data_IF_927521735652
#
_entry.id   IF_927521735652
#
_cell.length_a   1.000
_cell.length_b   1.000
_cell.length_c   1.000
_cell.angle_alpha   90.00
_cell.angle_beta   90.00
_cell.angle_gamma   90.00
#
_symmetry.space_group_name_H-M   'P 1'
#
loop_
_entity.id
_entity.type
_entity.pdbx_description
1 polymer ?
#
# COMPACT_ATOMS: atom_id res chain seq x y z
N UNK A 1 15.33 -29.56 31.35
CA UNK A 1 15.15 -29.36 29.45
C UNK A 1 14.00 -28.89 29.74
N UNK A 2 14.16 -27.32 29.27
CA UNK A 2 12.89 -26.26 28.76
C UNK A 2 12.80 -27.50 27.12
N UNK A 3 11.44 -27.27 26.70
CA UNK A 3 10.70 -28.00 25.56
C UNK A 3 10.55 -26.79 24.77
N UNK A 4 11.77 -26.75 24.07
CA UNK A 4 12.10 -25.54 23.08
C UNK A 4 11.77 -26.32 21.59
N UNK A 5 10.39 -26.64 21.44
CA UNK A 5 9.93 -27.45 20.03
C UNK A 5 8.56 -27.26 19.84
N UNK A 6 8.02 -25.73 20.37
CA UNK A 6 6.73 -25.54 19.83
C UNK A 6 7.56 -23.89 18.91
N UNK A 7 7.51 -24.57 17.84
CA UNK A 7 7.93 -23.65 16.43
C UNK A 7 6.43 -23.14 16.77
N UNK A 8 6.65 -21.59 16.65
CA UNK A 8 5.31 -20.13 16.06
C UNK A 8 4.57 -20.62 15.30
N UNK A 9 3.26 -21.09 15.28
CA UNK A 9 2.67 -20.69 14.22
C UNK A 9 2.49 -20.09 13.20
N UNK A 10 3.20 -20.81 12.10
CA UNK A 10 3.23 -19.37 11.27
C UNK A 10 1.94 -18.97 10.76
N UNK A 11 2.05 -17.86 11.02
CA UNK A 11 0.71 -16.49 10.58
C UNK A 11 0.43 -16.80 8.83
N UNK A 12 -0.49 -17.36 8.17
CA UNK A 12 -0.27 -18.45 7.60
C UNK A 12 -0.94 -16.84 6.19
N UNK A 13 -0.24 -17.17 5.69
CA UNK A 13 -0.44 -15.81 4.48
C UNK A 13 -2.28 -15.98 4.17
N UNK A 14 -2.41 -14.59 4.60
CA UNK A 14 -3.98 -14.23 3.88
C UNK A 14 -4.21 -15.17 3.12
N UNK A 15 -4.68 -16.03 2.54
CA UNK A 15 -5.08 -16.17 0.57
C UNK A 15 -5.40 -15.15 0.29
N UNK A 16 -5.69 -14.35 -1.12
CA UNK A 16 -5.93 -13.61 -1.86
C UNK A 16 -7.75 -14.10 -1.64
N UNK A 17 -8.48 -13.42 -0.98
CA UNK A 17 -10.06 -13.69 -1.10
C UNK A 17 -10.23 -14.15 -2.29
N UNK A 18 -10.99 -15.36 -2.34
CA UNK A 18 -11.54 -15.59 -3.91
C UNK A 18 -12.78 -14.70 -4.55
N UNK A 19 -13.31 -13.80 -3.59
CA UNK A 19 -13.78 -12.68 -3.98
C UNK A 19 -13.39 -11.46 -4.64
N UNK A 20 -11.76 -11.22 -4.41
CA UNK A 20 -11.15 -10.47 -5.20
C UNK A 20 -10.56 -10.50 -6.45
N UNK A 21 -11.57 -9.86 -7.08
CA UNK A 21 -11.62 -10.07 -8.64
C UNK A 21 -10.62 -9.32 -9.51
N UNK A 22 -9.84 -9.44 -10.13
CA UNK A 22 -8.86 -8.46 -10.78
C UNK A 22 -9.68 -6.96 -11.35
N UNK A 23 -9.50 -6.30 -11.41
CA UNK A 23 -10.00 -4.48 -12.04
C UNK A 23 -10.43 -4.62 -13.25
N UNK A 24 -10.78 -6.10 -13.68
CA UNK A 24 -11.26 -6.08 -14.96
C UNK A 24 -10.37 -5.20 -17.06
N UNK A 25 -9.28 -4.42 -16.26
CA UNK A 25 -8.75 -3.60 -16.71
C UNK A 25 -7.09 -3.90 -17.05
N UNK A 26 -6.69 -4.50 -18.07
CA UNK A 26 -5.21 -4.72 -18.24
C UNK A 26 -4.39 -3.78 -18.12
N UNK A 27 -3.40 -3.19 -17.24
CA UNK A 27 -2.75 -2.26 -17.68
C UNK A 27 -1.46 -2.86 -18.66
N UNK A 28 -1.10 -1.79 -19.79
CA UNK A 28 -0.06 -1.92 -20.85
C UNK A 28 1.23 -1.53 -20.09
N UNK A 29 2.41 -2.20 -20.02
CA UNK A 29 3.77 -2.24 -19.41
C UNK A 29 4.58 -0.99 -20.46
N UNK A 30 4.21 -0.58 -21.59
CA UNK A 30 4.89 0.05 -22.43
C UNK A 30 3.90 1.79 -22.80
N UNK A 31 2.50 1.75 -22.05
CA UNK A 31 2.11 2.68 -22.19
C UNK A 31 2.18 3.25 -20.68
N UNK A 32 2.55 4.60 -20.44
CA UNK A 32 1.89 5.34 -19.60
C UNK A 32 0.79 5.43 -18.44
N UNK A 33 0.97 5.78 -17.43
CA UNK A 33 -0.09 5.50 -16.45
C UNK A 33 -1.48 6.76 -16.79
N UNK A 34 -2.43 6.00 -17.44
CA UNK A 34 -3.41 7.56 -17.43
C UNK A 34 -4.41 8.04 -16.25
N UNK A 35 -3.85 9.14 -15.86
CA UNK A 35 -4.14 9.65 -14.69
C UNK A 35 -5.14 9.68 -14.92
N UNK A 36 -5.65 11.23 -16.17
CA UNK A 36 -7.06 11.49 -16.25
C UNK A 36 -8.26 10.79 -16.47
N UNK A 37 -8.18 9.38 -17.08
CA UNK A 37 -9.50 8.27 -16.48
C UNK A 37 -9.21 7.71 -15.65
N UNK A 38 -7.69 7.44 -14.74
CA UNK A 38 -8.17 7.29 -13.36
C UNK A 38 -9.18 8.23 -12.86
N UNK A 39 -8.90 9.38 -12.78
CA UNK A 39 -9.97 10.38 -11.94
C UNK A 39 -11.27 10.18 -12.47
N UNK A 40 -11.96 9.59 -13.48
CA UNK A 40 -13.18 9.85 -13.82
C UNK A 40 -14.05 8.60 -12.89
N UNK A 41 -15.41 9.15 -12.58
CA UNK A 41 -16.36 8.24 -12.51
C UNK A 41 -16.17 7.47 -10.58
N UNK A 42 -14.71 8.39 -10.09
CA UNK A 42 -14.38 7.92 -8.62
C UNK A 42 -15.87 7.98 -7.59
N UNK A 43 -17.20 8.58 -7.85
CA UNK A 43 -17.97 8.41 -7.67
C UNK A 43 -18.59 7.17 -7.22
N UNK A 44 -18.38 6.63 -8.42
CA UNK A 44 -19.26 5.00 -8.44
C UNK A 44 -17.81 3.94 -7.93
N UNK A 45 -16.97 4.63 -8.10
CA UNK A 45 -15.38 3.33 -7.97
C UNK A 45 -15.36 2.71 -6.24
N UNK A 46 -15.65 1.94 -6.17
CA UNK A 46 -15.55 0.54 -4.91
C UNK A 46 -14.16 0.04 -5.25
N UNK A 47 -13.53 -0.06 -3.65
CA UNK A 47 -12.30 -1.18 -3.27
C UNK A 47 -13.05 -2.31 -3.82
N UNK A 48 -12.24 -2.86 -4.42
CA UNK A 48 -12.51 -4.21 -5.03
C UNK A 48 -12.05 -5.44 -3.56
N UNK A 49 -11.09 -4.69 -2.81
CA UNK A 49 -11.05 -5.72 -1.54
C UNK A 49 -10.39 -4.80 -0.30
N UNK A 50 -10.24 -5.44 0.64
CA UNK A 50 -10.36 -5.06 2.28
C UNK A 50 -9.43 -5.78 2.75
N UNK A 51 -8.67 -5.03 3.88
CA UNK A 51 -8.01 -5.81 5.09
C UNK A 51 -6.44 -5.65 4.32
N UNK A 52 -6.15 -6.05 5.44
CA UNK A 52 -4.01 -6.19 5.13
C UNK A 52 -3.90 -7.85 4.44
N UNK A 53 -2.98 -7.72 3.55
CA UNK A 53 -2.30 -8.71 2.70
C UNK A 53 -0.68 -8.54 3.12
N UNK A 54 -0.40 -9.95 3.48
CA UNK A 54 0.81 -10.99 3.74
C UNK A 54 1.43 -10.81 2.71
N UNK A 55 2.70 -11.20 2.53
CA UNK A 55 3.56 -11.92 1.32
C UNK A 55 3.39 -13.54 1.93
N UNK A 56 3.02 -14.31 0.29
CA UNK A 56 3.11 -15.66 0.40
C UNK A 56 4.58 -16.48 0.99
N UNK A 57 5.17 -16.71 1.75
CA UNK A 57 6.30 -17.24 1.65
C UNK A 57 6.38 -18.48 1.53
N UNK A 58 7.79 -18.61 0.12
CA UNK A 58 8.35 -19.84 -0.21
C UNK A 58 9.19 -20.43 0.74
N UNK A 59 9.60 -21.80 1.36
CA UNK A 59 10.23 -21.72 2.11
C UNK A 59 11.73 -22.47 1.49
N UNK A 60 11.30 -22.78 0.17
CA UNK A 60 12.51 -23.13 -0.42
C UNK A 60 12.17 -22.58 -2.19
N UNK A 61 12.75 -21.78 -3.18
CA UNK A 61 12.52 -21.93 -4.17
C UNK A 61 14.17 -21.92 -5.14
N UNK A 62 13.78 -22.28 -6.20
CA UNK A 62 15.47 -22.34 -7.10
C UNK A 62 15.35 -21.66 -8.13
N UNK A 63 15.95 -20.46 -8.02
CA UNK A 63 15.61 -19.39 -9.23
C UNK A 63 17.41 -18.92 -9.69
N UNK A 64 17.04 -19.33 -11.22
CA UNK A 64 18.42 -19.68 -11.65
C UNK A 64 19.24 -20.15 -11.71
N UNK A 65 20.70 -19.92 -11.14
CA UNK A 65 21.61 -21.24 -10.55
C UNK A 65 21.34 -21.33 -9.22
N UNK A 66 20.95 -20.70 -8.12
CA UNK A 66 20.62 -20.57 -6.84
C UNK A 66 18.94 -20.84 -6.06
N UNK A 67 19.85 -21.34 -4.96
CA UNK A 67 18.63 -22.03 -3.89
C UNK A 67 18.34 -21.02 -3.31
N UNK A 68 17.01 -20.36 -2.80
CA UNK A 68 17.04 -19.11 -2.04
C UNK A 68 15.86 -20.19 -0.61
N UNK A 69 16.04 -19.52 0.47
CA UNK A 69 15.17 -20.06 1.62
C UNK A 69 14.68 -19.00 2.81
N UNK A 70 14.49 -17.90 2.41
CA UNK A 70 13.91 -16.67 2.53
C UNK A 70 13.10 -15.29 1.91
N UNK A 71 12.28 -16.33 0.75
CA UNK A 71 11.50 -16.04 -0.18
C UNK A 71 10.17 -16.13 -0.36
N UNK A 72 9.50 -15.24 -1.42
CA UNK A 72 7.85 -15.49 -1.52
C UNK A 72 7.58 -15.77 -2.60
N UNK A 73 6.55 -15.93 -3.33
CA UNK A 73 5.80 -15.92 -3.86
C UNK A 73 6.67 -14.59 -5.34
N UNK A 74 6.79 -14.71 -6.36
CA UNK A 74 7.39 -13.33 -7.18
C UNK A 74 6.57 -12.74 -8.00
N UNK A 75 7.10 -11.55 -8.65
CA UNK A 75 5.93 -11.22 -9.46
C UNK A 75 6.17 -11.17 -10.78
N UNK A 76 4.82 -10.70 -11.36
CA UNK A 76 4.40 -11.16 -13.05
C UNK A 76 5.38 -10.33 -13.64
N UNK A 77 4.96 -9.03 -13.09
CA UNK A 77 5.69 -7.96 -13.72
C UNK A 77 6.99 -7.08 -13.20
N UNK A 78 8.64 -7.21 -12.99
CA UNK A 78 8.88 -6.31 -12.24
C UNK A 78 9.90 -5.63 -13.11
N UNK A 79 11.15 -5.08 -12.24
CA UNK A 79 12.32 -4.72 -12.50
C UNK A 79 13.38 -5.39 -12.02
N UNK A 80 14.17 -5.94 -12.11
CA UNK A 80 15.02 -6.80 -11.30
C UNK A 80 16.74 -5.78 -10.91
N UNK A 81 17.18 -6.18 -9.50
CA UNK A 81 18.45 -5.81 -10.11
C UNK A 81 19.12 -5.24 -11.38
N UNK A 82 19.84 -4.00 -11.31
CA UNK A 82 20.91 -4.34 -12.39
C UNK A 82 22.09 -5.23 -12.66
N UNK A 83 22.37 -6.14 -12.15
CA UNK A 83 23.05 -7.33 -11.62
C UNK A 83 22.95 -8.00 -12.12
N UNK A 84 21.18 -8.33 -12.31
CA UNK A 84 20.75 -9.50 -12.32
C UNK A 84 20.91 -10.22 -14.01
N UNK A 85 21.16 -9.52 -14.58
CA UNK A 85 22.04 -9.85 -15.97
C UNK A 85 22.93 -10.74 -16.24
N UNK A 86 23.40 -10.70 -14.94
CA UNK A 86 24.82 -12.30 -15.02
C UNK A 86 24.12 -13.10 -14.49
N UNK A 87 22.75 -13.17 -14.14
CA UNK A 87 22.25 -14.32 -13.52
C UNK A 87 20.69 -14.40 -14.16
N UNK A 88 20.80 -14.68 -15.33
CA UNK A 88 19.77 -14.44 -16.45
C UNK A 88 18.40 -13.81 -15.85
N UNK A 89 18.80 -12.69 -15.67
CA UNK A 89 17.78 -11.66 -15.00
C UNK A 89 16.44 -11.83 -13.76
N UNK A 90 17.03 -13.09 -13.15
CA UNK A 90 16.36 -13.04 -12.04
C UNK A 90 15.85 -12.38 -11.10
N UNK A 91 14.55 -11.93 -10.19
CA UNK A 91 14.18 -11.18 -9.07
C UNK A 91 13.34 -11.57 -8.50
N UNK A 92 14.12 -12.39 -7.41
CA UNK A 92 13.57 -12.98 -6.22
C UNK A 92 13.26 -12.17 -5.14
N UNK A 93 12.16 -12.78 -4.60
CA UNK A 93 11.61 -11.47 -3.85
C UNK A 93 11.64 -11.99 -1.93
N UNK A 94 11.65 -10.87 -1.00
CA UNK A 94 12.16 -11.04 0.51
C UNK A 94 10.55 -11.45 0.85
N UNK A 95 10.65 -12.56 1.99
CA UNK A 95 9.23 -13.00 2.56
C UNK A 95 8.90 -12.16 3.25
N UNK A 96 9.20 -10.55 3.84
CA UNK A 96 8.64 -9.28 4.60
C UNK A 96 8.21 -8.58 3.83
N UNK A 97 7.12 -7.96 3.97
CA UNK A 97 6.24 -6.62 3.10
C UNK A 97 7.25 -5.62 3.44
N UNK A 98 7.66 -4.88 2.17
CA UNK A 98 8.44 -3.30 1.60
C UNK A 98 7.55 -2.44 1.45
N UNK A 99 7.77 -1.41 2.19
CA UNK A 99 7.48 -0.10 2.30
C UNK A 99 8.05 1.03 1.47
N UNK A 100 7.28 1.39 0.90
CA UNK A 100 7.76 2.81 0.05
C UNK A 100 7.00 3.98 0.42
N UNK A 101 7.68 5.07 1.03
CA UNK A 101 6.86 6.21 1.24
C UNK A 101 6.76 7.67 -0.15
N UNK A 102 5.60 7.76 -0.28
CA UNK A 102 4.98 8.51 -1.39
C UNK A 102 3.99 9.45 -1.16
N UNK A 103 4.80 10.82 -0.73
CA UNK A 103 3.50 11.68 -0.58
C UNK A 103 3.94 13.21 -0.99
N UNK A 104 4.25 13.39 -2.02
CA UNK A 104 4.74 14.73 -2.97
C UNK A 104 3.97 15.68 -2.36
N UNK A 105 2.37 15.96 -2.13
CA UNK A 105 1.67 16.83 -1.94
C UNK A 105 0.60 17.07 -3.48
N UNK A 106 1.04 16.55 -4.26
CA UNK A 106 0.48 16.07 -5.65
C UNK A 106 -0.04 14.62 -5.53
N UNK A 107 -0.79 13.70 -5.33
CA UNK A 107 -1.68 12.60 -5.31
C UNK A 107 -1.41 12.49 -6.89
N UNK A 108 -1.81 12.86 -7.97
CA UNK A 108 -2.27 12.57 -9.13
C UNK A 108 -0.57 12.02 -9.52
N UNK A 109 0.19 12.63 -9.36
CA UNK A 109 1.97 12.80 -9.81
C UNK A 109 2.57 11.38 -8.77
N UNK A 110 2.34 11.38 -7.78
CA UNK A 110 2.49 10.09 -7.06
C UNK A 110 1.97 8.82 -7.51
N UNK A 111 1.08 9.00 -8.24
CA UNK A 111 0.18 7.55 -8.65
C UNK A 111 1.30 6.63 -9.42
N UNK A 112 2.02 7.61 -10.18
CA UNK A 112 2.71 7.33 -11.39
C UNK A 112 3.76 6.71 -10.66
N UNK A 113 4.51 7.53 -9.24
CA UNK A 113 5.75 6.95 -8.67
C UNK A 113 5.53 5.43 -7.92
N UNK A 114 4.20 5.21 -7.79
CA UNK A 114 3.44 4.04 -6.60
C UNK A 114 3.77 2.90 -8.09
N UNK A 115 3.46 3.06 -9.17
CA UNK A 115 4.14 1.95 -10.54
C UNK A 115 4.82 1.66 -10.37
N UNK A 116 5.97 2.74 -10.26
CA UNK A 116 7.47 2.18 -10.64
C UNK A 116 7.88 1.56 -9.58
N UNK A 117 7.32 2.08 -7.87
CA UNK A 117 7.90 1.49 -7.10
C UNK A 117 7.12 0.16 -7.17
N UNK A 118 5.99 -0.43 -7.12
CA UNK A 118 5.70 -1.76 -7.20
C UNK A 118 5.94 -3.18 -8.41
N UNK A 119 6.58 -1.97 -9.38
CA UNK A 119 7.72 -3.03 -10.75
C UNK A 119 8.73 -3.06 -9.35
N UNK A 120 9.18 -2.09 -8.64
CA UNK A 120 10.83 -2.49 -7.97
C UNK A 120 10.54 -3.32 -6.74
N UNK A 121 9.45 -4.08 -6.45
CA UNK A 121 9.36 -5.01 -5.47
C UNK A 121 8.18 -4.37 -4.11
N UNK A 122 7.92 -3.27 -4.26
CA UNK A 122 7.13 -2.68 -3.31
C UNK A 122 5.42 -2.84 -2.96
N UNK A 123 5.76 -4.01 -2.40
CA UNK A 123 3.87 -3.86 -1.75
C UNK A 123 2.99 -3.38 -0.56
N UNK A 124 4.04 -2.35 -0.11
CA UNK A 124 3.06 -1.42 0.73
C UNK A 124 3.43 0.34 0.35
N UNK A 125 2.40 0.49 0.17
CA UNK A 125 2.38 2.36 -0.36
C UNK A 125 2.01 2.80 0.96
N UNK A 126 2.66 3.69 1.54
CA UNK A 126 2.37 4.78 2.71
C UNK A 126 2.36 6.23 2.18
N UNK A 127 1.53 6.97 2.22
CA UNK A 127 1.07 8.17 1.53
C UNK A 127 1.17 9.09 3.34
N UNK A 128 1.89 10.06 3.46
CA UNK A 128 2.59 10.89 4.35
C UNK A 128 1.25 12.11 4.10
N UNK A 129 0.44 12.24 5.43
CA UNK A 129 -0.71 13.37 5.04
C UNK A 129 -0.17 14.61 5.09
N UNK A 130 -0.53 15.47 4.47
CA UNK A 130 0.00 17.16 4.53
C UNK A 130 0.14 17.34 5.93
N UNK A 131 0.90 18.50 6.07
CA UNK A 131 1.58 18.93 7.84
C UNK A 131 0.49 19.21 8.30
N UNK A 132 0.05 18.84 8.94
CA UNK A 132 -0.83 19.46 10.76
C UNK A 132 -1.94 18.68 10.14
N UNK A 133 -2.42 18.36 8.83
CA UNK A 133 -3.73 17.61 8.93
C UNK A 133 -4.59 16.76 10.44
N UNK A 134 -3.19 16.45 11.56
CA UNK A 134 -3.63 16.03 12.64
C UNK A 134 -4.67 17.13 13.30
N UNK A 135 -4.66 18.02 13.40
CA UNK A 135 -5.26 19.43 13.46
C UNK A 135 -6.70 19.44 13.16
N UNK A 136 -6.76 19.37 12.01
CA UNK A 136 -8.26 19.50 11.26
C UNK A 136 -9.46 18.36 11.81
N UNK A 137 -10.37 19.40 12.43
CA UNK A 137 -11.13 18.79 13.22
C UNK A 137 -12.50 18.50 12.82
N UNK A 138 -12.66 17.65 11.58
CA UNK A 138 -13.04 16.85 10.52
C UNK A 138 -12.65 16.22 9.24
N UNK A 139 -13.32 15.72 8.05
CA UNK A 139 -12.50 15.43 7.21
C UNK A 139 -12.30 16.36 6.31
N UNK A 140 -11.14 16.73 5.60
CA UNK A 140 -11.24 17.49 4.34
C UNK A 140 -11.64 16.99 3.11
N UNK A 141 -12.37 17.73 2.12
CA UNK A 141 -12.64 17.30 1.22
C UNK A 141 -12.29 17.76 -0.49
N UNK A 142 -12.33 17.15 -1.43
CA UNK A 142 -11.75 17.17 -2.93
C UNK A 142 -10.08 17.17 -2.71
N UNK A 143 -9.71 17.67 -4.14
CA UNK A 143 -8.03 17.68 -3.87
C UNK A 143 -7.23 19.20 -3.77
N UNK A 144 -7.22 19.67 -2.72
CA UNK A 144 -6.03 20.47 -2.13
C UNK A 144 -4.94 20.23 -2.24
N UNK A 145 -3.38 21.58 -3.01
CA UNK A 145 -2.53 20.88 -2.90
C UNK A 145 -2.02 20.52 -1.35
N UNK A 146 -1.04 19.43 -1.45
CA UNK A 146 -0.42 19.15 -0.16
C UNK A 146 0.87 20.26 0.37
N UNK A 147 1.10 20.19 1.82
CA UNK A 147 2.70 20.84 1.79
C UNK A 147 3.19 19.17 2.42
N UNK A 148 4.53 19.27 2.06
CA UNK A 148 5.47 17.67 3.01
C UNK A 148 4.51 16.68 3.22
N UNK A 149 3.26 16.78 1.97
CA UNK A 149 2.64 15.18 2.33
C UNK A 149 1.13 15.56 1.66
N UNK A 150 0.00 14.61 1.09
CA UNK A 150 -1.08 14.57 0.56
C UNK A 150 -2.30 14.65 1.53
N UNK A 151 -2.79 15.58 1.26
CA UNK A 151 -4.17 16.12 2.06
C UNK A 151 -5.26 14.81 1.53
N UNK A 152 -5.74 14.06 2.84
CA UNK A 152 -5.77 12.82 2.39
C UNK A 152 -7.96 13.40 2.64
N UNK A 153 -8.46 13.03 1.52
CA UNK A 153 -9.86 13.04 1.60
C UNK A 153 -10.30 12.22 0.88
N UNK A 154 -11.73 12.10 0.31
CA UNK A 154 -12.04 10.78 0.17
C UNK A 154 -11.77 10.73 -1.73
N UNK A 155 -11.78 11.83 -1.96
CA UNK A 155 -11.66 11.66 -3.48
C UNK A 155 -10.17 11.39 -3.56
N UNK A 156 -9.37 11.83 -2.72
CA UNK A 156 -7.90 11.30 -3.59
C UNK A 156 -7.32 9.88 -2.74
N UNK A 157 -8.30 9.43 -1.69
CA UNK A 157 -7.61 8.12 -1.18
C UNK A 157 -8.73 7.43 -2.59
N UNK A 158 -10.03 7.46 -2.89
CA UNK A 158 -10.67 6.46 -3.96
C UNK A 158 -9.18 6.72 -5.52
N UNK A 159 -8.69 7.62 -5.59
CA UNK A 159 -8.24 8.25 -7.21
C UNK A 159 -6.76 6.64 -6.68
N UNK A 160 -6.47 7.13 -5.29
CA UNK A 160 -5.34 6.19 -5.26
C UNK A 160 -5.57 4.98 -5.15
N UNK A 161 -6.63 4.35 -4.42
CA UNK A 161 -7.00 2.79 -4.65
C UNK A 161 -7.15 2.66 -5.69
N UNK A 162 -7.87 3.34 -6.91
CA UNK A 162 -8.27 2.52 -8.10
C UNK A 162 -6.88 2.54 -8.89
N UNK A 163 -5.78 3.14 -8.52
CA UNK A 163 -4.73 3.20 -9.30
C UNK A 163 -4.10 1.99 -9.07
N UNK A 164 -4.39 1.91 -7.31
CA UNK A 164 -3.02 0.90 -6.80
C UNK A 164 -4.39 -0.96 -7.48
N UNK A 165 -5.39 -0.92 -7.09
CA UNK A 165 -5.74 -1.44 -7.15
C UNK A 165 -5.37 -2.56 -9.32
N UNK A 166 -5.49 -1.27 -10.37
CA UNK A 166 -4.82 -1.69 -11.69
C UNK A 166 -3.58 -1.97 -11.54
N UNK A 167 -2.52 -1.32 -10.62
CA UNK A 167 -1.15 -1.64 -10.86
C UNK A 167 -0.98 -3.04 -10.03
N UNK A 168 -1.36 -3.59 -8.94
CA UNK A 168 -1.27 -4.96 -8.38
C UNK A 168 -1.98 -5.74 -9.37
N UNK A 169 -2.69 -5.71 -10.47
CA UNK A 169 -3.22 -6.62 -10.68
C UNK A 169 -2.13 -6.87 -12.28
N UNK A 170 -1.26 -5.51 -12.36
CA UNK A 170 -0.30 -5.44 -13.50
C UNK A 170 0.97 -6.04 -12.58
N UNK A 171 1.52 -6.31 -11.46
CA UNK A 171 2.24 -6.68 -10.81
C UNK A 171 1.90 -8.22 -10.76
N UNK A 172 0.83 -8.18 -10.59
CA UNK A 172 0.39 -10.03 -10.13
C UNK A 172 0.52 -10.33 -8.70
N UNK A 173 0.71 -9.17 -7.94
CA UNK A 173 0.70 -9.01 -6.42
C UNK A 173 -0.22 -7.96 -5.73
N UNK A 174 -0.97 -8.44 -4.32
CA UNK A 174 -2.16 -7.27 -3.75
C UNK A 174 -0.97 -5.70 -3.13
N UNK A 175 -1.12 -5.20 -3.30
CA UNK A 175 -0.44 -3.89 -3.02
C UNK A 175 -1.44 -3.00 -1.65
N UNK A 176 -0.75 -3.09 -0.66
CA UNK A 176 -1.47 -2.71 0.79
C UNK A 176 -1.23 -0.88 0.53
N UNK A 177 -2.39 -0.28 0.53
CA UNK A 177 -2.36 1.05 0.62
C UNK A 177 -2.57 1.62 1.96
N UNK A 178 -1.59 2.83 2.71
CA UNK A 178 -1.37 2.86 4.15
C UNK A 178 -1.35 4.67 4.43
N UNK A 179 -2.08 4.73 5.23
CA UNK A 179 -1.79 6.31 5.88
C UNK A 179 -2.47 6.48 7.26
N UNK A 180 -2.61 7.98 7.75
CA UNK A 180 -2.37 7.95 9.10
C UNK A 180 -4.26 8.41 9.55
N UNK A 181 -4.23 7.72 10.46
CA UNK A 181 -5.50 8.04 11.92
C UNK A 181 -5.02 8.85 12.43
N UNK A 182 -4.06 8.64 12.94
CA UNK A 182 -3.74 9.96 14.65
C UNK A 182 -4.54 11.45 14.02
N UNK A 183 -4.98 12.42 15.10
CA UNK A 183 -5.27 13.71 15.00
C UNK A 183 -6.56 13.32 16.16
N UNK A 184 -7.60 14.64 15.74
CA UNK A 184 -8.75 15.22 16.35
C UNK A 184 -9.59 14.26 15.69
N UNK A 185 -9.74 14.14 14.26
CA UNK A 185 -10.58 13.53 13.64
C UNK A 185 -10.60 12.42 13.35
N UNK A 186 -9.89 11.39 14.29
CA UNK A 186 -9.94 10.15 14.16
C UNK A 186 -10.36 8.80 13.74
N UNK A 187 -11.67 9.33 14.49
CA UNK A 187 -12.93 8.66 14.13
C UNK A 187 -13.63 8.87 12.76
N UNK A 188 -13.76 9.92 12.01
CA UNK A 188 -13.91 10.30 10.82
C UNK A 188 -12.81 9.52 9.69
N UNK A 189 -11.67 10.11 9.61
CA UNK A 189 -10.52 9.27 9.18
C UNK A 189 -10.55 7.82 9.42
N UNK A 190 -10.73 6.93 10.04
CA UNK A 190 -11.26 5.81 10.47
C UNK A 190 -12.01 5.03 9.30
N UNK A 191 -13.21 5.88 9.95
CA UNK A 191 -14.53 5.36 8.85
C UNK A 191 -14.22 5.66 7.49
N UNK A 192 -13.59 6.88 6.72
CA UNK A 192 -12.83 6.81 5.61
C UNK A 192 -12.50 5.81 4.85
N UNK A 193 -11.47 6.09 5.94
CA UNK A 193 -10.35 3.98 5.22
C UNK A 193 -11.19 2.90 5.27
N UNK A 194 -11.97 2.62 6.62
CA UNK A 194 -12.30 1.69 6.05
C UNK A 194 -13.20 1.71 5.37
N UNK A 195 -14.82 2.42 5.06
CA UNK A 195 -14.87 2.56 3.95
C UNK A 195 -14.50 2.22 2.65
N UNK A 196 -13.33 3.45 2.25
CA UNK A 196 -12.89 2.90 1.25
C UNK A 196 -11.66 1.72 0.44
N UNK A 197 -11.05 1.26 1.68
CA UNK A 197 -10.49 0.08 1.14
C UNK A 197 -9.25 0.25 1.65
N UNK A 198 -8.60 1.53 2.61
CA UNK A 198 -7.41 1.23 2.76
C UNK A 198 -6.92 0.63 3.88
N UNK A 199 -5.65 -0.42 3.41
CA UNK A 199 -5.05 -1.34 4.08
C UNK A 199 -4.59 -1.81 5.03
N UNK A 200 -3.87 -0.58 5.59
CA UNK A 200 -3.26 -0.41 6.46
C UNK A 200 -3.36 0.97 7.08
N UNK A 201 -2.95 1.84 8.55
CA UNK A 201 -2.92 3.03 9.25
C UNK A 201 -1.79 3.13 10.18
N UNK A 202 -1.44 4.09 10.53
CA UNK A 202 -1.21 4.80 12.04
C UNK A 202 -1.82 5.28 12.76
N UNK A 203 -2.01 4.39 13.76
CA UNK A 203 -2.41 5.41 15.33
C UNK A 203 -2.05 4.64 16.12
N UNK A 204 -1.72 6.16 17.19
CA UNK A 204 -1.06 5.45 18.46
C UNK A 204 -1.87 7.63 19.15
N UNK A 205 -2.47 6.91 20.42
CA UNK A 205 -3.18 7.97 21.08
C UNK A 205 -1.59 8.77 21.50
N UNK A 206 -0.66 8.03 22.38
CA UNK A 206 0.15 8.71 22.65
C UNK A 206 0.89 9.65 21.53
N UNK A 207 0.65 9.42 20.40
CA UNK A 207 1.27 10.37 18.95
C UNK A 207 1.01 11.78 19.48
N UNK A 208 -0.68 11.73 19.71
CA UNK A 208 -1.59 13.07 19.97
C UNK A 208 -1.39 13.88 20.61
N UNK A 209 -0.91 13.30 21.71
CA UNK A 209 -0.59 13.94 23.01
C UNK A 209 1.09 14.20 23.14
N UNK A 210 1.85 13.52 22.95
CA UNK A 210 3.34 13.55 22.95
C UNK A 210 3.61 14.60 22.29
N UNK A 211 3.33 14.78 20.55
CA UNK A 211 3.92 15.32 19.69
C UNK A 211 2.99 16.49 18.96
N UNK A 212 1.29 16.46 19.34
CA UNK A 212 0.49 17.25 18.78
C UNK A 212 0.08 17.88 19.71
N UNK A 213 0.18 18.01 20.83
CA UNK A 213 -0.27 18.75 22.22
C UNK A 213 -2.08 18.25 22.28
N UNK A 214 -2.07 17.38 21.67
CA UNK A 214 -4.15 17.35 21.50
C UNK A 214 -4.54 16.57 23.42
N UNK A 215 -5.19 17.40 23.88
CA UNK A 215 -5.64 16.77 24.83
C UNK A 215 -5.94 15.27 25.50
N UNK A 216 -5.21 14.66 26.27
CA UNK A 216 -5.25 13.46 26.79
C UNK A 216 -6.71 12.71 26.89
N UNK A 217 -7.63 13.64 27.00
CA UNK A 217 -9.09 12.91 27.21
C UNK A 217 -9.67 12.50 26.46
N UNK A 218 -9.83 13.80 24.94
CA UNK A 218 -10.05 14.17 23.88
C UNK A 218 -9.52 12.84 23.00
N UNK A 219 -7.90 12.47 23.23
CA UNK A 219 -7.24 11.43 22.15
C UNK A 219 -7.41 10.14 22.96
#
# INVERSE_FOLDING_TARGET
MADTDKRPELITASRPNPDDQPSGIELNPTQKLDVEEILKDLSNYRPRRRGWTWRRRLPYEMLGPFDYRQTSEGLRHSIPLPAAQYFGNIDPQPDCVITTEIASGRFEDDIRRMRMAAWHGADHMMVIRTAGQSHIDGLLEGTPEGVGGVPVTRKQVRATRKALDLIEDEVGRPINFHSYVSGVAGPEMAVMFAEEGVNGAHQDPQYNILYRNINMYRS
#
